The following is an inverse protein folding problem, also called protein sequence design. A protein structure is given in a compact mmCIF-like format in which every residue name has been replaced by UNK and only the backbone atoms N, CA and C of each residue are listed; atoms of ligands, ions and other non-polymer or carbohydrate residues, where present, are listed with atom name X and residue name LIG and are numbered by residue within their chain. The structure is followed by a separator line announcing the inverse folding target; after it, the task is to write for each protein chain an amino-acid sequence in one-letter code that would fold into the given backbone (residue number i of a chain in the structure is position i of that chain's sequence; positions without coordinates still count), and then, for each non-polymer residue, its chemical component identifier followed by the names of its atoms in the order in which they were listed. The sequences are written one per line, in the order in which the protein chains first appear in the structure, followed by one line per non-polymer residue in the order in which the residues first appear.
data_IF_034052453226
#
_entry.id   IF_034052453226
#
_cell.length_a   1.000
_cell.length_b   1.000
_cell.length_c   1.000
_cell.angle_alpha   90.00
_cell.angle_beta   90.00
_cell.angle_gamma   90.00
#
_symmetry.space_group_name_H-M   'P 1'
#
loop_
_entity.id
_entity.type
_entity.pdbx_description
1 polymer ?
#
# COMPACT_ATOMS: atom_id res chain seq x y z
N UNK A 1 19.91 7.16 -2.25
CA UNK A 1 19.64 7.09 -3.91
C UNK A 1 20.16 5.74 -4.72
N UNK A 2 19.63 5.47 -5.99
CA UNK A 2 20.16 4.66 -6.36
C UNK A 2 19.37 4.86 -7.74
N UNK A 3 20.37 4.28 -9.04
CA UNK A 3 20.12 4.82 -10.43
C UNK A 3 18.43 3.72 -10.89
N UNK A 4 17.40 4.64 -11.52
CA UNK A 4 16.58 3.80 -11.97
C UNK A 4 15.18 3.41 -10.35
N UNK A 5 15.49 3.78 -9.50
CA UNK A 5 14.77 3.33 -8.56
C UNK A 5 14.28 4.74 -7.77
N UNK A 6 12.99 4.71 -7.22
CA UNK A 6 12.80 6.48 -6.83
C UNK A 6 13.12 5.94 -5.59
N UNK A 7 13.85 7.51 -5.31
CA UNK A 7 14.82 8.30 -3.98
C UNK A 7 13.56 7.99 -2.74
N UNK A 8 12.68 8.03 -2.55
CA UNK A 8 11.25 7.65 -1.39
C UNK A 8 11.69 6.49 -0.87
N UNK A 9 11.98 5.50 -1.72
CA UNK A 9 12.25 4.18 -1.30
C UNK A 9 13.63 3.63 -0.29
N UNK A 10 13.80 3.76 0.58
CA UNK A 10 14.53 3.59 1.66
C UNK A 10 15.13 1.77 1.64
N UNK A 11 16.27 2.16 2.07
CA UNK A 11 16.67 0.43 2.58
C UNK A 11 15.89 -0.75 3.19
N UNK A 12 15.06 -0.30 4.20
CA UNK A 12 14.56 -1.42 4.61
C UNK A 12 13.34 -1.30 3.66
N UNK A 13 12.54 -0.45 3.48
CA UNK A 13 11.45 -1.01 2.36
C UNK A 13 11.85 -1.55 1.02
N UNK A 14 13.45 -1.57 0.61
CA UNK A 14 13.40 -2.23 -0.78
C UNK A 14 13.45 -3.81 -0.06
N UNK A 15 14.58 -3.83 0.86
CA UNK A 15 14.42 -5.27 1.23
C UNK A 15 12.91 -6.08 1.68
N UNK A 16 11.96 -4.92 2.11
CA UNK A 16 10.79 -6.33 2.29
C UNK A 16 10.12 -6.07 1.28
N UNK A 17 10.64 -5.62 0.20
CA UNK A 17 9.85 -5.67 -1.17
C UNK A 17 10.16 -6.45 -1.58
N UNK A 18 11.47 -6.85 -1.99
CA UNK A 18 11.93 -7.85 -2.77
C UNK A 18 12.01 -8.79 -1.55
N UNK A 19 12.29 -9.31 -0.86
CA UNK A 19 11.82 -10.57 0.29
C UNK A 19 9.94 -11.00 -0.11
N UNK A 20 8.98 -10.22 -0.42
CA UNK A 20 7.95 -10.77 -0.42
C UNK A 20 7.68 -11.82 -1.36
N UNK A 21 7.29 -13.19 -1.34
CA UNK A 21 6.58 -13.73 -2.66
C UNK A 21 5.08 -13.47 -3.01
N UNK A 22 5.26 -14.53 -3.81
CA UNK A 22 3.92 -14.16 -4.61
C UNK A 22 2.63 -14.32 -3.65
N UNK A 23 1.86 -13.58 -3.40
CA UNK A 23 0.41 -13.45 -2.35
C UNK A 23 0.60 -12.65 -0.66
N UNK A 24 1.72 -12.98 -0.65
CA UNK A 24 2.31 -12.03 0.15
C UNK A 24 1.78 -10.25 -0.09
N UNK A 25 1.06 -9.75 1.38
CA UNK A 25 0.21 -8.94 1.40
C UNK A 25 1.44 -7.59 2.35
N UNK A 26 1.17 -6.64 2.25
CA UNK A 26 2.04 -5.63 2.68
C UNK A 26 0.69 -4.19 3.62
N UNK A 27 0.62 -3.79 3.86
CA UNK A 27 -0.34 -2.56 4.45
C UNK A 27 0.03 -1.19 4.60
N UNK A 28 0.19 -0.19 3.59
CA UNK A 28 0.14 1.11 3.57
C UNK A 28 -0.70 1.99 4.62
N UNK A 29 -0.19 2.35 5.74
CA UNK A 29 -1.07 3.06 6.93
C UNK A 29 -0.74 4.62 6.91
N UNK A 30 -2.03 5.53 7.46
CA UNK A 30 -1.76 6.80 7.67
C UNK A 30 -1.31 6.72 9.44
N UNK A 31 -1.17 7.75 9.82
CA UNK A 31 -0.81 8.30 11.01
C UNK A 31 -1.61 7.93 12.30
N UNK A 32 -2.98 7.70 11.98
CA UNK A 32 -4.37 7.50 12.78
C UNK A 32 -4.24 5.73 12.94
N UNK A 33 -3.27 5.04 12.36
CA UNK A 33 -3.67 3.18 12.11
C UNK A 33 -2.71 3.13 13.28
N UNK A 34 -2.53 1.76 13.79
CA UNK A 34 -1.79 1.47 15.16
C UNK A 34 -1.07 0.50 14.98
N UNK A 35 0.05 1.08 14.01
CA UNK A 35 1.03 0.62 13.16
C UNK A 35 2.11 -0.19 14.14
N UNK A 36 2.57 0.33 15.26
CA UNK A 36 3.39 -0.03 16.04
C UNK A 36 2.65 -1.32 16.84
N UNK A 37 1.89 -1.66 16.86
CA UNK A 37 1.36 -2.67 17.44
C UNK A 37 0.93 -3.43 16.69
N UNK A 38 0.28 -3.21 15.35
CA UNK A 38 -0.03 -4.24 13.80
C UNK A 38 1.52 -4.84 13.71
N UNK A 39 2.30 -3.96 13.17
CA UNK A 39 3.67 -4.41 12.94
C UNK A 39 4.16 -5.92 14.03
N UNK A 40 4.30 -5.56 15.30
CA UNK A 40 4.58 -6.90 15.77
C UNK A 40 3.62 -8.16 15.21
N UNK A 41 2.90 -7.94 14.10
CA UNK A 41 2.31 -9.42 14.11
C UNK A 41 2.39 -9.87 12.57
N UNK A 42 3.46 -9.07 12.05
CA UNK A 42 3.80 -9.07 11.14
C UNK A 42 4.66 -9.74 9.93
N UNK A 43 5.07 -10.22 9.17
CA UNK A 43 6.36 -11.24 9.07
C UNK A 43 7.65 -10.25 9.42
N UNK A 44 7.40 -8.98 8.91
CA UNK A 44 8.96 -8.34 9.72
C UNK A 44 8.65 -8.60 11.13
N UNK A 45 7.60 -8.11 12.09
CA UNK A 45 8.02 -7.67 13.25
C UNK A 45 8.05 -6.67 14.00
N UNK A 46 8.47 -5.45 12.92
CA UNK A 46 8.32 -4.16 13.15
C UNK A 46 8.07 -3.03 11.98
N UNK A 47 7.63 -2.15 12.43
CA UNK A 47 7.07 -1.06 11.46
C UNK A 47 8.53 -0.47 10.51
N UNK A 48 7.96 -0.51 9.07
CA UNK A 48 8.93 0.52 8.26
C UNK A 48 8.83 1.79 8.23
N UNK A 49 9.03 2.74 7.70
CA UNK A 49 9.00 3.92 7.73
C UNK A 49 8.99 4.91 6.84
N UNK A 50 7.98 5.14 5.71
CA UNK A 50 7.95 6.23 4.78
C UNK A 50 7.56 7.78 5.21
N UNK A 51 8.55 8.55 5.76
CA UNK A 51 8.08 10.04 6.12
C UNK A 51 8.10 10.98 5.48
N UNK A 52 6.78 11.87 5.57
CA UNK A 52 6.66 13.16 5.74
C UNK A 52 5.94 12.75 4.09
N UNK A 53 5.36 11.60 3.34
CA UNK A 53 4.79 11.37 2.29
C UNK A 53 2.96 11.01 2.33
N UNK A 54 2.41 11.88 1.16
CA UNK A 54 0.60 11.38 1.53
C UNK A 54 0.97 9.85 0.69
N UNK A 55 -0.17 9.11 1.38
CA UNK A 55 -0.27 7.87 0.46
C UNK A 55 0.35 7.09 -0.74
N UNK A 56 -0.53 8.05 -1.58
CA UNK A 56 -0.63 8.54 -2.64
C UNK A 56 0.71 8.24 -3.42
N UNK A 57 1.56 9.26 -2.77
CA UNK A 57 3.41 9.12 -2.98
C UNK A 57 3.70 8.09 -2.88
N UNK A 58 3.35 7.35 -1.46
CA UNK A 58 4.23 6.38 -0.83
C UNK A 58 3.78 4.69 -1.93
N UNK A 59 2.75 4.71 -2.50
CA UNK A 59 2.24 3.48 -2.93
C UNK A 59 2.67 3.61 -4.56
N UNK A 60 2.86 5.12 -5.09
CA UNK A 60 3.44 5.05 -6.55
C UNK A 60 4.83 5.01 -6.51
N UNK A 61 5.46 5.21 -5.03
CA UNK A 61 7.03 4.92 -5.55
C UNK A 61 6.62 3.14 -5.06
N UNK A 62 6.02 2.37 -4.27
CA UNK A 62 6.14 1.09 -4.13
C UNK A 62 5.75 0.52 -5.48
N UNK A 63 4.75 0.91 -6.03
CA UNK A 63 4.35 0.67 -7.59
C UNK A 63 5.50 0.50 -8.37
N UNK A 64 6.32 1.30 -8.09
CA UNK A 64 7.40 1.56 -9.30
C UNK A 64 8.18 0.28 -9.68
N UNK A 65 8.06 -0.62 -8.03
CA UNK A 65 9.24 -1.95 -8.31
C UNK A 65 8.22 -3.23 -7.87
N UNK A 66 6.90 -2.90 -7.18
CA UNK A 66 6.48 -4.02 -6.89
C UNK A 66 4.88 -4.44 -7.72
N UNK A 67 4.85 -5.42 -8.50
CA UNK A 67 3.91 -6.17 -9.58
C UNK A 67 2.82 -6.34 -8.30
N UNK A 68 1.51 -5.82 -8.84
CA UNK A 68 0.03 -6.65 -7.82
C UNK A 68 -0.52 -7.85 -8.77
N UNK A 69 -0.54 -8.20 -7.45
CA UNK A 69 -0.79 -9.42 -8.22
C UNK A 69 -1.96 -9.50 -9.40
N UNK A 70 -2.66 -10.19 -10.45
CA UNK A 70 -2.90 -10.40 -11.37
C UNK A 70 -3.99 -11.52 -11.48
N UNK A 71 -3.53 -12.54 -10.59
CA UNK A 71 -4.55 -13.80 -10.31
C UNK A 71 -6.00 -13.51 -9.22
N UNK A 72 -6.00 -12.59 -8.62
CA UNK A 72 -6.85 -12.15 -7.60
C UNK A 72 -7.55 -11.11 -7.81
N UNK A 73 -8.91 -11.31 -7.43
CA UNK A 73 -9.65 -9.86 -7.20
C UNK A 73 -9.02 -8.99 -6.10
N UNK A 74 -8.86 -8.79 -4.87
CA UNK A 74 -8.58 -8.38 -3.32
C UNK A 74 -6.80 -7.83 -3.60
N UNK A 75 -6.46 -8.04 -5.11
CA UNK A 75 -5.41 -7.55 -5.05
C UNK A 75 -4.90 -6.26 -4.62
N UNK A 76 -5.61 -5.50 -4.00
CA UNK A 76 -5.86 -4.14 -3.21
C UNK A 76 -6.66 -3.54 -2.63
N UNK A 77 -6.66 -3.50 -1.40
CA UNK A 77 -8.15 -3.46 -0.70
C UNK A 77 -7.87 -2.07 0.42
N UNK A 78 -9.17 -1.07 0.49
CA UNK A 78 -9.61 -0.10 0.88
C UNK A 78 -9.98 -0.05 2.26
N UNK A 79 -9.62 0.32 3.43
CA UNK A 79 -10.94 0.50 4.63
C UNK A 79 -11.86 1.49 4.10
N UNK A 80 -13.37 0.63 4.57
CA UNK A 80 -14.22 1.64 4.67
C UNK A 80 -14.44 2.22 5.48
N UNK A 81 -15.31 3.39 4.52
CA UNK A 81 -15.66 4.96 6.04
C UNK A 81 -16.77 4.35 5.94
N UNK A 82 -16.89 4.61 7.71
CA UNK A 82 -17.90 3.89 8.72
C UNK A 82 -19.34 4.32 8.42
N UNK A 83 -20.19 3.52 8.23
CA UNK A 83 -21.66 4.03 7.07
C UNK A 83 -21.67 4.21 6.37
N UNK A 84 -20.79 4.43 5.16
CA UNK A 84 -20.68 4.76 4.31
C UNK A 84 -19.10 4.26 2.86
N UNK A 85 -19.56 2.85 3.08
CA UNK A 85 -18.71 1.61 2.23
C UNK A 85 -18.45 2.05 1.01
N UNK A 86 -19.18 2.83 -0.07
CA UNK A 86 -18.95 3.26 -1.41
C UNK A 86 -18.33 4.59 -1.52
N UNK A 87 -18.30 5.03 -0.28
CA UNK A 87 -17.13 6.21 -0.66
C UNK A 87 -15.38 5.95 -0.58
N UNK A 88 -15.02 7.22 -1.00
CA UNK A 88 -14.13 7.19 -1.50
C UNK A 88 -13.40 8.37 -1.24
N UNK A 89 -12.90 8.68 -0.21
CA UNK A 89 -12.18 9.39 0.39
C UNK A 89 -10.65 10.25 -0.80
N UNK A 90 -10.51 11.44 -0.26
CA UNK A 90 -9.39 11.72 -1.11
C UNK A 90 -8.12 11.34 -1.08
N UNK A 91 -7.53 11.34 -0.33
CA UNK A 91 -6.64 10.19 0.09
C UNK A 91 -6.49 8.62 -0.32
N UNK A 92 -7.72 8.00 -0.46
CA UNK A 92 -7.94 6.72 -0.97
C UNK A 92 -7.55 7.03 -2.30
N UNK A 93 -8.68 7.90 -3.23
CA UNK A 93 -8.77 8.41 -4.47
C UNK A 93 -7.38 8.63 -5.15
N UNK A 94 -6.15 9.29 -4.35
CA UNK A 94 -4.92 9.29 -4.39
C UNK A 94 -4.00 8.11 -5.06
N UNK A 95 -4.61 7.03 -4.25
CA UNK A 95 -4.23 5.44 -3.84
C UNK A 95 -4.32 5.14 -5.14
N UNK A 96 -5.46 5.23 -5.75
CA UNK A 96 -6.79 4.82 -6.77
C UNK A 96 -6.03 4.85 -7.53
N UNK A 97 -5.40 6.22 -7.94
CA UNK A 97 -5.01 6.75 -9.27
C UNK A 97 -3.50 6.10 -9.70
N UNK A 98 -2.29 5.83 -8.86
CA UNK A 98 -1.59 5.24 -8.78
C UNK A 98 -1.73 3.58 -8.77
N UNK A 99 -2.74 3.14 -8.22
CA UNK A 99 -2.65 2.02 -8.82
C UNK A 99 -3.14 1.71 -10.39
N UNK A 100 -4.42 2.73 -10.96
CA UNK A 100 -4.19 3.13 -12.43
C UNK A 100 -3.01 3.09 -12.92
N UNK A 101 -2.30 3.62 -12.80
CA UNK A 101 -1.08 4.44 -13.48
C UNK A 101 -0.33 3.10 -13.97
N UNK A 102 -0.06 2.89 -12.56
CA UNK A 102 0.90 1.39 -12.65
C UNK A 102 0.34 -0.23 -13.42
N UNK A 103 -1.19 -0.31 -13.46
CA UNK A 103 -1.40 -1.24 -14.29
C UNK A 103 -1.89 -0.52 -15.51
N UNK A 104 -1.99 0.70 -15.89
CA UNK A 104 -2.26 1.09 -17.42
C UNK A 104 -3.58 0.80 -17.25
N UNK A 105 -4.52 0.70 -16.63
CA UNK A 105 -5.93 0.38 -16.64
C UNK A 105 -6.73 0.55 -15.39
N UNK A 106 -7.83 0.60 -15.65
CA UNK A 106 -8.72 1.14 -14.10
C UNK A 106 -8.52 -0.43 -13.67
N UNK A 107 -8.09 0.08 -12.22
CA UNK A 107 -8.60 -1.27 -11.23
C UNK A 107 -8.61 -1.15 -10.36
N UNK A 108 -9.76 -0.89 -9.63
CA UNK A 108 -11.00 -0.74 -8.20
C UNK A 108 -10.30 -1.04 -7.27
N UNK A 109 -10.06 -0.61 -6.20
CA UNK A 109 -9.53 -1.27 -5.10
C UNK A 109 -10.93 -2.20 -4.26
N UNK A 110 -10.90 -2.84 -3.63
CA UNK A 110 -11.72 -3.91 -2.95
C UNK A 110 -12.21 -3.05 -1.48
N UNK A 111 -13.24 -2.87 -0.81
CA UNK A 111 -13.31 -2.30 0.12
C UNK A 111 -13.47 -3.32 1.69
N UNK A 112 -13.19 -3.05 2.44
CA UNK A 112 -12.76 -3.86 3.82
C UNK A 112 -12.86 -2.92 4.61
N UNK A 113 -14.05 -3.63 5.36
CA UNK A 113 -14.61 -3.08 7.14
C UNK A 113 -13.38 -3.52 7.92
N UNK A 114 -13.65 -2.59 8.91
CA UNK A 114 -12.49 -1.93 10.22
C UNK A 114 -12.01 -2.76 11.00
N UNK A 115 -12.79 -4.00 11.51
CA UNK A 115 -12.57 -5.23 12.02
C UNK A 115 -12.46 -6.62 11.17
N UNK A 116 -12.55 -6.78 9.65
CA UNK A 116 -12.39 -7.68 8.95
C UNK A 116 -11.52 -8.42 9.32
#
# INVERSE_FOLDING_TARGET
MLKGIDSKLNADVLHCLRSMGHGDALVICDTNFPAESVARHTGLGTLLRMENLTCGEAIGSILSVLPLDTFVDDFAMRMEVVGAPDELPATQQEVQDQINLAEGKPRPMISVERFA
#
